data_IF_540072198452
#
_entry.id   IF_540072198452
#
_cell.length_a   1.000
_cell.length_b   1.000
_cell.length_c   1.000
_cell.angle_alpha   90.00
_cell.angle_beta   90.00
_cell.angle_gamma   90.00
#
_symmetry.space_group_name_H-M   'P 1'
#
loop_
_entity.id
_entity.type
_entity.pdbx_description
1 polymer ?
#
# COMPACT_ATOMS: atom_id res chain seq x y z
N UNK A 1 17.60 -15.88 1.80
CA UNK A 1 16.47 -14.58 1.79
C UNK A 1 15.29 -14.98 2.02
N UNK A 2 15.65 -14.72 4.05
CA UNK A 2 14.04 -14.90 4.54
C UNK A 2 13.70 -14.16 4.61
N UNK A 3 13.41 -13.12 3.63
CA UNK A 3 12.32 -11.87 3.55
C UNK A 3 12.70 -11.39 1.86
N UNK A 4 11.85 -12.04 1.34
CA UNK A 4 11.64 -12.19 -0.50
C UNK A 4 10.29 -11.51 -0.43
N UNK A 5 10.18 -10.85 -1.16
CA UNK A 5 8.46 -10.37 -2.20
C UNK A 5 8.69 -11.22 -3.47
N UNK A 6 8.12 -12.47 -3.02
CA UNK A 6 7.75 -13.49 -4.33
C UNK A 6 7.25 -12.14 -5.39
N UNK A 7 6.52 -13.14 -6.64
CA UNK A 7 5.83 -12.60 -7.81
C UNK A 7 4.73 -12.43 -7.53
N UNK A 8 4.14 -12.16 -6.03
CA UNK A 8 2.68 -11.80 -5.64
C UNK A 8 2.68 -11.10 -4.16
N UNK A 9 2.10 -10.52 -3.85
CA UNK A 9 1.77 -9.74 -2.49
C UNK A 9 1.76 -10.52 -1.50
N UNK A 10 2.42 -11.11 -0.97
CA UNK A 10 2.90 -12.18 0.58
C UNK A 10 3.83 -11.58 1.41
N UNK A 11 3.54 -10.75 2.35
CA UNK A 11 4.31 -10.46 3.15
C UNK A 11 4.88 -11.33 4.33
N UNK A 12 5.66 -12.07 4.37
CA UNK A 12 6.50 -13.14 5.16
C UNK A 12 7.31 -13.60 5.24
N UNK A 13 8.22 -14.86 5.00
CA UNK A 13 9.10 -15.72 5.62
C UNK A 13 8.88 -16.64 4.06
N UNK A 14 9.97 -16.61 3.12
CA UNK A 14 9.86 -17.55 1.93
C UNK A 14 10.54 -18.38 1.96
N UNK A 15 10.36 -20.13 2.02
CA UNK A 15 11.85 -20.73 1.72
C UNK A 15 12.60 -20.41 0.19
N UNK A 16 13.90 -20.08 0.48
CA UNK A 16 15.32 -19.89 -0.49
C UNK A 16 15.00 -20.82 -1.22
N UNK A 17 15.05 -22.17 -0.92
CA UNK A 17 14.77 -23.14 -2.31
C UNK A 17 13.58 -23.35 -2.96
N UNK A 18 12.62 -23.01 -2.68
CA UNK A 18 11.43 -22.29 -3.59
C UNK A 18 11.64 -21.36 -4.98
N UNK A 19 12.26 -20.13 -4.38
CA UNK A 19 13.26 -19.35 -5.06
C UNK A 19 14.16 -19.67 -6.04
N UNK A 20 15.08 -20.28 -5.86
CA UNK A 20 16.17 -20.70 -6.59
C UNK A 20 15.93 -22.30 -7.77
N UNK A 21 14.46 -22.70 -7.30
CA UNK A 21 14.35 -23.58 -8.54
C UNK A 21 13.08 -22.63 -9.39
N UNK A 22 12.38 -22.19 -8.77
CA UNK A 22 11.66 -20.95 -9.84
C UNK A 22 12.71 -19.92 -10.62
N UNK A 23 13.00 -19.06 -10.30
CA UNK A 23 13.85 -18.27 -11.02
C UNK A 23 14.91 -19.37 -11.96
N UNK A 24 14.60 -18.46 -13.30
CA UNK A 24 15.78 -19.45 -14.30
C UNK A 24 17.14 -18.45 -14.92
N UNK A 25 16.75 -17.38 -14.41
CA UNK A 25 17.60 -16.44 -15.09
C UNK A 25 18.97 -16.10 -13.36
N UNK A 26 19.99 -16.45 -13.47
CA UNK A 26 20.57 -15.74 -12.45
C UNK A 26 20.62 -14.24 -12.01
N UNK A 27 20.24 -13.08 -12.91
CA UNK A 27 20.15 -12.25 -12.51
C UNK A 27 19.42 -12.25 -11.31
N UNK A 28 18.05 -12.71 -11.75
CA UNK A 28 16.32 -12.83 -11.34
C UNK A 28 16.72 -13.38 -9.77
N UNK A 29 17.49 -14.33 -9.47
CA UNK A 29 18.37 -15.04 -8.15
C UNK A 29 19.46 -13.50 -7.57
N UNK A 30 20.12 -13.16 -8.12
CA UNK A 30 20.55 -12.12 -7.73
C UNK A 30 20.08 -11.32 -7.33
N UNK A 31 18.87 -10.70 -7.88
CA UNK A 31 17.84 -9.44 -7.40
C UNK A 31 17.12 -9.75 -6.59
N UNK A 32 16.71 -11.38 -5.78
CA UNK A 32 15.84 -11.60 -5.05
C UNK A 32 16.85 -11.81 -3.31
N UNK A 33 18.11 -11.95 -3.59
CA UNK A 33 19.74 -11.66 -2.56
C UNK A 33 19.43 -10.71 -2.31
N UNK A 34 19.42 -9.54 -2.93
CA UNK A 34 19.82 -8.08 -3.05
C UNK A 34 18.57 -7.56 -2.22
N UNK A 35 17.55 -7.84 -2.74
CA UNK A 35 16.13 -7.26 -2.10
C UNK A 35 16.03 -7.41 -0.61
N UNK A 36 16.57 -8.92 -0.37
CA UNK A 36 16.06 -9.69 1.18
C UNK A 36 17.14 -8.77 2.15
N UNK A 37 18.74 -8.39 1.13
CA UNK A 37 19.72 -7.69 2.25
C UNK A 37 18.98 -6.17 2.93
N UNK A 38 18.12 -5.69 2.27
CA UNK A 38 17.59 -4.33 2.58
C UNK A 38 15.96 -4.42 3.20
N UNK A 39 15.58 -5.63 3.17
CA UNK A 39 14.13 -6.19 3.79
C UNK A 39 14.02 -5.87 5.08
N UNK A 40 14.93 -5.67 5.93
CA UNK A 40 14.60 -5.20 7.66
C UNK A 40 14.63 -3.61 7.54
N UNK A 41 14.82 -2.79 6.30
CA UNK A 41 14.29 -1.83 6.14
C UNK A 41 12.81 -1.48 6.15
N UNK A 42 12.57 -1.75 5.55
CA UNK A 42 11.13 -2.18 5.42
C UNK A 42 10.42 -2.61 6.83
N UNK A 43 10.40 -3.40 7.61
CA UNK A 43 10.10 -3.97 8.64
C UNK A 43 9.89 -2.24 10.08
N UNK A 44 11.26 -1.21 9.64
CA UNK A 44 11.45 -0.17 9.92
C UNK A 44 10.19 0.52 10.18
N UNK A 45 9.99 0.95 8.98
CA UNK A 45 8.98 2.09 8.30
C UNK A 45 7.69 1.17 8.12
N UNK A 46 7.47 0.29 8.10
CA UNK A 46 5.86 -0.42 7.87
C UNK A 46 5.25 0.06 9.38
N UNK A 47 3.81 0.05 8.64
CA UNK A 47 2.33 0.44 9.83
C UNK A 47 2.39 -1.36 10.31
N UNK A 48 2.48 -1.12 11.33
CA UNK A 48 2.15 -2.18 12.37
C UNK A 48 0.95 -2.60 12.35
N UNK A 49 0.66 -3.97 12.45
CA UNK A 49 -0.97 -4.57 12.41
C UNK A 49 -2.52 -3.78 13.21
N UNK A 50 -2.27 -2.67 12.77
CA UNK A 50 -3.51 -1.83 13.59
C UNK A 50 -4.98 -2.36 13.29
N UNK A 51 -5.93 -2.32 14.31
CA UNK A 51 -7.66 -2.76 14.13
C UNK A 51 -8.14 -1.64 14.01
N UNK A 52 -9.24 -1.41 13.33
CA UNK A 52 -10.02 -0.15 13.26
C UNK A 52 -11.25 -0.57 14.29
N UNK A 53 -11.88 -0.11 14.85
CA UNK A 53 -13.34 -0.33 15.88
C UNK A 53 -14.11 -0.57 14.34
N UNK A 54 -15.79 -1.33 15.07
CA UNK A 54 -16.89 -1.53 14.01
C UNK A 54 -16.90 -0.49 13.53
N UNK A 55 -17.45 0.79 14.22
CA UNK A 55 -17.74 2.08 13.77
C UNK A 55 -16.72 2.91 13.01
N UNK A 56 -15.57 3.17 13.09
CA UNK A 56 -14.44 2.90 12.12
C UNK A 56 -14.47 2.68 10.70
N UNK A 57 -14.36 1.30 11.31
CA UNK A 57 -14.30 0.49 9.71
C UNK A 57 -15.03 0.90 8.74
N UNK A 58 -16.38 1.14 9.16
CA UNK A 58 -17.68 1.60 8.19
C UNK A 58 -17.62 2.60 7.92
N UNK A 59 -16.81 3.47 8.78
CA UNK A 59 -16.90 5.09 8.13
C UNK A 59 -15.92 5.11 7.07
N UNK A 60 -14.79 4.10 7.31
CA UNK A 60 -13.30 4.17 6.35
C UNK A 60 -13.87 3.72 5.63
N UNK A 61 -14.53 2.73 5.29
CA UNK A 61 -15.24 1.60 3.93
C UNK A 61 -15.84 2.68 3.59
N UNK A 62 -16.86 3.10 3.46
CA UNK A 62 -17.77 4.57 3.15
C UNK A 62 -16.73 5.88 2.06
N UNK A 63 -15.80 6.35 3.13
CA UNK A 63 -14.85 7.27 2.44
C UNK A 63 -14.17 6.67 1.54
N UNK A 64 -13.07 5.05 1.09
CA UNK A 64 -12.11 5.23 0.54
C UNK A 64 -13.46 4.29 -0.95
N UNK A 65 -14.44 3.84 -0.83
CA UNK A 65 -15.36 3.67 -1.81
C UNK A 65 -15.47 4.75 -2.68
N UNK A 66 -15.72 5.65 -2.10
CA UNK A 66 -16.22 6.89 -3.13
C UNK A 66 -14.63 7.49 -3.51
N UNK A 67 -13.61 7.53 -3.09
CA UNK A 67 -12.15 7.79 -3.42
C UNK A 67 -11.92 7.04 -4.16
N UNK A 68 -11.68 5.45 -3.90
CA UNK A 68 -11.62 4.54 -4.75
C UNK A 68 -11.97 4.88 -6.28
N UNK A 69 -12.91 4.64 -6.23
CA UNK A 69 -14.29 4.80 -7.30
C UNK A 69 -13.51 6.03 -8.46
N UNK A 70 -13.32 7.47 -7.74
CA UNK A 70 -12.90 8.64 -8.79
C UNK A 70 -10.97 8.66 -8.62
N UNK A 71 -10.22 7.88 -7.60
CA UNK A 71 -9.19 7.69 -8.46
C UNK A 71 -9.16 7.01 -9.46
N UNK A 72 -9.62 5.82 -9.64
CA UNK A 72 -9.09 4.95 -10.64
C UNK A 72 -9.58 5.35 -12.14
N UNK A 73 -10.86 6.36 -12.18
CA UNK A 73 -11.25 7.25 -13.36
C UNK A 73 -10.09 8.33 -13.74
N UNK A 74 -10.08 9.02 -12.58
CA UNK A 74 -9.16 10.24 -13.15
C UNK A 74 -7.41 9.40 -13.09
N UNK A 75 -6.84 8.40 -12.39
CA UNK A 75 -5.91 8.08 -13.19
C UNK A 75 -5.61 7.45 -14.36
N UNK A 76 -6.70 6.46 -15.06
CA UNK A 76 -6.53 6.63 -16.55
C UNK A 76 -7.01 7.61 -17.53
N UNK A 77 -7.59 9.00 -17.49
CA UNK A 77 -7.37 9.87 -17.56
C UNK A 77 -6.54 11.13 -17.82
N UNK A 78 -5.70 10.97 -16.42
CA UNK A 78 -4.20 11.90 -16.54
C UNK A 78 -3.28 10.80 -17.89
N UNK A 79 -3.10 9.74 -17.66
CA UNK A 79 -2.43 8.51 -18.27
C UNK A 79 -2.60 8.63 -20.07
N UNK A 80 -3.81 8.65 -20.00
CA UNK A 80 -3.95 8.47 -21.37
C UNK A 80 -3.93 10.15 -22.23
N UNK A 81 -4.31 11.34 -21.31
CA UNK A 81 -4.19 12.76 -21.62
C UNK A 81 -5.55 13.24 -22.08
N UNK A 82 -6.66 12.80 -21.92
CA UNK A 82 -7.66 13.28 -21.49
C UNK A 82 -7.93 14.24 -20.24
N UNK A 83 -7.69 14.22 -19.45
CA UNK A 83 -7.37 15.36 -18.23
C UNK A 83 -5.84 15.42 -18.18
N UNK A 84 -5.56 16.91 -18.20
CA UNK A 84 -4.12 17.30 -17.99
C UNK A 84 -3.73 17.55 -17.18
N UNK A 85 -2.47 16.60 -16.56
CA UNK A 85 -1.84 16.63 -15.60
C UNK A 85 -1.74 18.27 -14.83
N UNK A 86 -1.27 19.25 -15.19
CA UNK A 86 -1.79 20.22 -14.22
C UNK A 86 -3.12 20.91 -13.65
N UNK A 87 -3.51 19.78 -13.77
CA UNK A 87 -5.62 19.70 -12.66
C UNK A 87 -5.28 18.56 -11.81
N UNK A 88 -3.76 18.33 -11.42
CA UNK A 88 -3.84 17.45 -10.48
C UNK A 88 -4.24 17.73 -9.25
N UNK A 89 -4.48 18.97 -8.83
CA UNK A 89 -4.49 19.85 -7.51
C UNK A 89 -5.88 19.78 -7.34
N UNK A 90 -6.63 19.66 -8.21
CA UNK A 90 -8.09 19.88 -8.45
C UNK A 90 -8.69 18.39 -8.09
N UNK A 91 -8.01 17.54 -8.48
CA UNK A 91 -7.78 16.10 -8.24
C UNK A 91 -7.73 15.69 -6.70
N UNK A 92 -6.67 16.39 -6.06
CA UNK A 92 -6.54 16.32 -4.53
C UNK A 92 -7.75 16.94 -3.92
N UNK A 93 -8.10 17.87 -4.24
CA UNK A 93 -9.42 19.46 -3.67
C UNK A 93 -10.59 17.93 -3.17
N UNK A 94 -10.99 17.48 -4.34
CA UNK A 94 -12.38 16.53 -4.74
C UNK A 94 -11.74 15.27 -3.70
N UNK A 95 -11.09 14.35 -3.65
CA UNK A 95 -10.50 13.67 -3.05
C UNK A 95 -10.70 14.50 -1.36
N UNK A 96 -10.09 15.55 -1.08
CA UNK A 96 -10.45 16.26 0.40
C UNK A 96 -11.78 16.31 0.32
N UNK A 97 -12.98 16.64 -0.45
CA UNK A 97 -14.52 16.71 -0.17
C UNK A 97 -15.24 15.09 -0.35
N UNK A 98 -14.00 14.02 -0.81
CA UNK A 98 -14.73 12.89 -0.24
C UNK A 98 -14.38 12.42 1.52
N UNK A 99 -13.83 13.20 2.11
CA UNK A 99 -13.06 13.31 3.52
C UNK A 99 -11.75 12.00 3.57
N UNK A 100 -11.03 11.94 3.03
CA UNK A 100 -10.06 11.88 2.85
C UNK A 100 -9.38 11.78 4.17
N UNK A 101 -9.14 13.20 4.96
CA UNK A 101 -8.85 13.56 5.77
C UNK A 101 -9.27 12.55 7.59
N UNK A 102 -10.74 12.84 7.53
CA UNK A 102 -11.18 11.63 7.85
C UNK A 102 -10.96 10.49 8.44
N UNK A 103 -10.44 9.67 7.10
CA UNK A 103 -9.96 8.39 6.52
C UNK A 103 -8.76 8.47 7.77
N UNK A 104 -7.94 9.22 7.38
CA UNK A 104 -6.60 9.25 8.00
C UNK A 104 -6.62 9.38 9.37
N UNK A 105 -7.52 10.28 9.93
CA UNK A 105 -7.52 10.36 11.34
C UNK A 105 -8.29 9.07 11.96
N UNK A 106 -9.10 8.37 11.66
CA UNK A 106 -9.35 7.02 11.72
C UNK A 106 -8.32 5.89 11.84
N UNK A 107 -7.52 6.02 10.83
CA UNK A 107 -6.18 5.28 10.42
C UNK A 107 -5.16 5.56 11.93
N UNK A 108 -5.30 7.06 12.10
CA UNK A 108 -4.11 7.23 12.93
C UNK A 108 -4.82 7.06 14.32
N UNK A 109 -5.66 6.73 14.56
CA UNK A 109 -6.13 6.49 16.03
C UNK A 109 -6.46 5.20 16.40
N UNK A 110 -5.99 4.23 15.28
CA UNK A 110 -6.12 2.33 14.99
C UNK A 110 -4.51 2.34 15.63
N UNK A 111 -3.73 3.70 15.09
CA UNK A 111 -1.91 3.19 15.24
C UNK A 111 -1.88 3.40 16.49
N UNK A 112 -2.34 4.65 17.10
CA UNK A 112 -2.10 5.15 18.77
C UNK A 112 -2.73 4.00 19.32
N UNK A 113 -3.97 3.89 19.55
CA UNK A 113 -4.43 2.09 20.53
C UNK A 113 -3.42 0.98 19.70
N UNK A 114 -3.10 1.16 19.13
CA UNK A 114 -1.98 -0.14 18.79
C UNK A 114 -0.52 0.37 20.07
N UNK A 115 0.30 1.66 19.92
CA UNK A 115 1.37 2.00 20.79
C UNK A 115 0.74 2.17 21.69
N UNK A 116 -0.06 2.25 23.03
CA UNK A 116 -0.49 2.28 23.73
C UNK A 116 -0.70 0.86 24.53
N UNK A 117 -0.75 -0.55 23.64
CA UNK A 117 -0.87 -1.77 24.14
C UNK A 117 0.58 -2.42 24.47
#
# INVERSE_FOLDING_TARGET
AKHFIANYPFVGEDDDRYNEQYYQLQQQKDAAVLFSKYSENTLKVGLPPTSLTTEESTEYSKIMSDIGTYRDEMFVKFVIGVEPIENFDKFVDQINKFNVKRAIEIQQAALDRYNAR
#
